data_IF_677809912262
#
_entry.id   IF_677809912262
#
_cell.length_a   1.000
_cell.length_b   1.000
_cell.length_c   1.000
_cell.angle_alpha   90.00
_cell.angle_beta   90.00
_cell.angle_gamma   90.00
#
_symmetry.space_group_name_H-M   'P 1'
#
loop_
_entity.id
_entity.type
_entity.pdbx_description
1 polymer ?
#
# COMPACT_ATOMS: atom_id res chain seq x y z
N UNK A 1 12.33 -0.49 3.05
CA UNK A 1 11.65 0.65 2.37
C UNK A 1 10.23 0.31 1.19
N UNK A 2 10.16 -0.66 0.49
CA UNK A 2 8.79 -0.99 -0.49
C UNK A 2 7.89 -0.73 0.28
N UNK A 3 7.79 -1.90 1.93
CA UNK A 3 6.11 -1.76 2.44
C UNK A 3 6.23 -0.10 3.19
N UNK A 4 7.15 0.33 3.18
CA UNK A 4 7.15 2.03 3.56
C UNK A 4 6.22 2.78 2.67
N UNK A 5 6.51 2.36 1.98
CA UNK A 5 6.08 3.15 -0.25
C UNK A 5 4.43 2.72 -0.20
N UNK A 6 4.04 1.34 0.19
CA UNK A 6 2.79 0.72 -0.17
C UNK A 6 1.84 1.67 1.38
N UNK A 7 2.61 1.20 2.71
CA UNK A 7 1.80 1.63 3.61
C UNK A 7 1.26 3.58 3.13
N UNK A 8 2.02 4.44 2.85
CA UNK A 8 1.84 5.92 2.43
C UNK A 8 0.91 5.85 1.17
N UNK A 9 1.09 4.31 0.51
CA UNK A 9 -0.16 4.83 -0.58
C UNK A 9 -1.72 4.44 -0.52
N UNK A 10 -1.16 3.54 0.73
CA UNK A 10 -2.73 3.10 1.44
C UNK A 10 -3.15 4.39 1.96
N UNK A 11 -2.61 5.26 2.82
CA UNK A 11 -2.74 6.39 3.26
C UNK A 11 -3.54 7.49 2.17
N UNK A 12 -2.76 7.80 1.24
CA UNK A 12 -3.17 8.53 0.53
C UNK A 12 -4.02 8.11 -0.08
N UNK A 13 -4.83 6.98 -0.32
CA UNK A 13 -5.95 5.76 -1.17
C UNK A 13 -7.01 6.55 -0.19
N UNK A 14 -6.90 6.06 1.32
CA UNK A 14 -7.84 6.58 2.34
C UNK A 14 -8.13 7.63 2.68
N UNK A 15 -7.12 8.89 2.71
CA UNK A 15 -7.62 9.86 2.87
C UNK A 15 -8.31 10.86 1.16
N UNK A 16 -8.43 9.95 0.23
CA UNK A 16 -8.44 10.94 -0.77
C UNK A 16 -8.00 11.56 -1.44
N UNK A 17 -6.38 11.78 -1.45
CA UNK A 17 -5.68 12.62 -1.84
C UNK A 17 -5.34 12.51 -3.37
N UNK A 18 -6.12 11.28 -4.25
CA UNK A 18 -5.93 11.13 -5.76
C UNK A 18 -7.43 10.59 -6.09
N UNK A 19 -7.92 11.16 -6.58
CA UNK A 19 -9.61 10.63 -7.05
C UNK A 19 -10.26 8.94 -7.18
N UNK A 20 -9.03 8.45 -7.74
CA UNK A 20 -9.08 6.87 -7.82
C UNK A 20 -7.40 5.96 -7.58
N UNK A 21 -7.66 4.68 -7.42
CA UNK A 21 -6.40 3.84 -7.27
C UNK A 21 -6.02 3.93 -8.66
N UNK A 22 -6.27 3.84 -9.64
CA UNK A 22 -5.64 3.83 -11.13
C UNK A 22 -4.73 5.31 -11.17
N UNK A 23 -5.41 6.10 -10.88
CA UNK A 23 -4.74 7.26 -10.70
C UNK A 23 -3.41 7.51 -10.00
N UNK A 24 -3.48 6.71 -8.69
CA UNK A 24 -2.46 6.33 -7.79
C UNK A 24 -1.43 5.63 -8.35
N UNK A 25 -1.63 4.24 -8.89
CA UNK A 25 -0.89 3.71 -9.26
C UNK A 25 -0.19 4.24 -10.43
N UNK A 26 0.00 4.88 -11.59
CA UNK A 26 0.03 5.78 -12.55
C UNK A 26 1.35 6.85 -12.09
N UNK A 27 0.38 7.66 -11.02
CA UNK A 27 1.27 8.61 -10.71
C UNK A 27 2.67 8.14 -9.48
N UNK A 28 2.35 6.71 -9.01
CA UNK A 28 3.97 6.17 -8.36
C UNK A 28 4.33 5.43 -9.16
N UNK A 29 4.07 4.77 -11.08
CA UNK A 29 4.79 4.60 -11.47
C UNK A 29 5.51 5.44 -12.33
N UNK A 30 4.88 6.37 -12.67
CA UNK A 30 5.86 7.79 -13.80
C UNK A 30 6.41 8.12 -13.15
N UNK A 31 5.86 8.70 -11.67
CA UNK A 31 6.94 9.70 -10.74
C UNK A 31 8.17 8.80 -10.24
N UNK A 32 7.78 7.71 -9.11
CA UNK A 32 8.96 7.08 -8.33
C UNK A 32 9.86 5.98 -9.63
N UNK A 33 9.29 5.39 -10.92
CA UNK A 33 9.76 4.46 -11.31
C UNK A 33 8.89 2.93 -10.60
N UNK A 34 8.21 3.02 -10.26
CA UNK A 34 7.55 1.87 -9.09
C UNK A 34 7.20 0.89 -11.01
N UNK A 35 7.90 -1.10 -10.72
CA UNK A 35 7.75 -1.67 -11.97
C UNK A 35 6.64 -1.60 -12.64
N UNK A 36 6.38 -1.39 -14.08
CA UNK A 36 4.75 -0.87 -14.27
C UNK A 36 4.28 -2.24 -14.77
N UNK A 37 5.21 -3.22 -14.50
CA UNK A 37 4.64 -4.95 -14.55
C UNK A 37 4.06 -5.40 -13.42
N UNK A 38 3.88 -4.95 -12.88
CA UNK A 38 2.88 -4.92 -11.94
C UNK A 38 1.79 -4.18 -11.57
N UNK A 39 1.63 -3.25 -12.69
CA UNK A 39 0.54 -2.76 -12.36
C UNK A 39 0.21 -1.18 -11.50
N UNK A 40 1.25 -1.48 -10.20
CA UNK A 40 1.56 -0.21 -9.45
C UNK A 40 1.19 -1.01 -8.00
N UNK A 41 1.31 0.30 -7.53
CA UNK A 41 0.97 -0.36 -5.63
C UNK A 41 -0.20 -0.94 -5.73
N UNK A 42 -1.13 -0.40 -5.78
CA UNK A 42 -2.32 -1.04 -5.23
C UNK A 42 -3.16 -2.21 -5.90
N UNK A 43 -2.58 -2.60 -7.27
CA UNK A 43 -2.45 -3.54 -8.09
C UNK A 43 -1.40 -4.50 -7.23
N UNK A 44 -0.40 -4.13 -6.84
CA UNK A 44 0.64 -4.80 -6.37
C UNK A 44 0.12 -5.49 -4.93
N UNK A 45 -0.39 -4.61 -3.96
CA UNK A 45 -0.92 -4.80 -2.60
C UNK A 45 -2.03 -6.19 -3.09
N UNK A 46 -3.06 -5.54 -4.07
CA UNK A 46 -4.04 -6.63 -4.01
C UNK A 46 -3.72 -8.07 -4.62
N UNK A 47 -2.54 -8.28 -5.85
CA UNK A 47 -2.14 -9.58 -5.57
C UNK A 47 -1.03 -9.89 -5.15
N UNK A 48 -0.19 -9.28 -4.03
CA UNK A 48 0.60 -10.10 -3.02
C UNK A 48 -0.46 -10.51 -1.80
N UNK A 49 -1.63 -10.01 -1.57
CA UNK A 49 -2.37 -10.22 -0.44
C UNK A 49 -1.88 -9.41 0.68
N UNK A 50 -3.31 -7.98 0.45
CA UNK A 50 -3.51 -7.06 1.94
C UNK A 50 -3.33 -7.56 2.82
N UNK A 51 -3.68 -8.71 3.30
CA UNK A 51 -3.86 -9.41 4.76
C UNK A 51 -2.09 -9.73 5.43
N UNK A 52 -1.36 -10.10 4.38
CA UNK A 52 -0.24 -10.93 4.10
C UNK A 52 0.78 -9.57 4.55
N UNK A 53 0.69 -8.36 3.38
CA UNK A 53 1.24 -7.31 3.63
C UNK A 53 1.44 -6.78 4.86
N UNK A 54 -0.14 -6.64 5.53
CA UNK A 54 -0.60 -5.93 6.47
C UNK A 54 0.14 -6.81 8.10
N UNK A 55 0.29 -8.04 7.75
CA UNK A 55 0.95 -9.14 8.98
C UNK A 55 2.88 -8.58 9.00
N UNK A 56 2.95 -8.85 7.59
CA UNK A 56 4.45 -8.00 7.30
C UNK A 56 4.34 -6.52 7.60
N UNK A 57 3.70 -6.04 7.38
CA UNK A 57 3.97 -4.39 8.20
C UNK A 57 4.06 -4.18 9.87
N UNK A 58 3.15 -5.08 10.36
CA UNK A 58 3.08 -4.91 12.02
C UNK A 58 4.33 -5.85 12.36
N UNK A 59 4.65 -6.42 11.88
CA UNK A 59 6.04 -7.40 12.42
C UNK A 59 7.25 -6.20 12.50
N UNK A 60 7.28 -5.60 11.39
CA UNK A 60 8.33 -4.76 11.07
C UNK A 60 8.14 -3.49 12.53
N UNK A 61 7.12 -2.76 12.86
CA UNK A 61 6.48 -2.09 13.24
C UNK A 61 7.17 -2.23 15.03
N UNK A 62 7.15 -3.66 15.57
CA UNK A 62 7.23 -4.24 16.46
C UNK A 62 8.51 -4.46 16.77
N UNK A 63 9.45 -4.23 15.38
CA UNK A 63 11.17 -5.04 15.38
C UNK A 63 11.94 -3.50 15.07
N UNK A 64 11.23 -2.46 14.57
CA UNK A 64 11.90 -1.26 14.05
C UNK A 64 11.53 -0.08 14.06
N UNK A 65 10.38 0.08 15.15
CA UNK A 65 9.76 1.06 15.34
C UNK A 65 8.09 1.64 14.94
N UNK A 66 7.87 2.98 15.31
CA UNK A 66 6.02 3.58 14.46
C UNK A 66 6.67 3.97 13.09
N UNK A 67 7.63 4.26 12.69
CA UNK A 67 7.53 4.20 11.19
C UNK A 67 6.98 3.23 10.31
N UNK A 68 7.01 1.66 10.49
CA UNK A 68 6.00 0.76 10.11
C UNK A 68 4.80 0.70 10.17
N UNK A 69 4.56 1.10 11.64
CA UNK A 69 3.00 1.26 12.06
C UNK A 69 2.05 1.37 10.43
N UNK A 70 0.94 0.30 10.31
CA UNK A 70 0.38 0.17 9.27
C UNK A 70 -1.02 1.24 9.02
N UNK A 71 -0.85 2.05 8.35
CA UNK A 71 -2.39 3.03 8.04
C UNK A 71 -3.48 2.36 8.54
N UNK A 72 -4.56 3.08 9.18
CA UNK A 72 -5.88 2.43 9.30
C UNK A 72 -7.00 1.73 8.24
N UNK A 73 -6.11 2.10 6.67
CA UNK A 73 -6.61 1.84 5.29
C UNK A 73 -6.28 0.40 4.87
N UNK A 74 -5.58 -0.16 5.59
CA UNK A 74 -5.20 -1.99 5.24
C UNK A 74 -6.64 -2.73 5.78
N UNK A 75 -6.96 -2.01 6.93
CA UNK A 75 -7.94 -2.85 7.12
C UNK A 75 -9.49 -2.67 6.66
N UNK A 76 -9.50 -1.48 5.87
CA UNK A 76 -10.83 -1.54 4.60
C UNK A 76 -10.34 -2.23 3.12
N UNK A 77 -8.78 -2.76 2.68
CA UNK A 77 -8.40 -3.29 1.94
C UNK A 77 -8.45 -4.61 1.84
N UNK A 78 -8.33 -5.27 3.48
CA UNK A 78 -8.67 -6.72 3.95
C UNK A 78 -9.69 -6.91 3.32
N UNK A 79 -11.09 -5.99 3.74
CA UNK A 79 -12.47 -6.04 3.71
C UNK A 79 -12.88 -6.14 2.35
N UNK A 80 -12.36 -5.65 1.38
CA UNK A 80 -12.67 -5.49 0.33
C UNK A 80 -12.21 -6.56 -0.94
N UNK A 81 -11.11 -7.56 -0.38
CA UNK A 81 -10.87 -8.71 -1.27
C UNK A 81 -11.64 -10.69 -0.03
N UNK A 82 -12.83 -9.31 0.56
CA UNK A 82 -13.49 -10.70 1.03
C UNK A 82 -14.45 -10.54 0.22
#
# INVERSE_FOLDING_TARGET
LMLRLLNETVACWREKVVADADLLDGGVIFGSGFAPFRGGPMQYIASAGPEALYIRLCELAQRHGTRFTPDPGWQELIKQQR
#
